data_IF_618274193922
#
_entry.id   IF_618274193922
#
_cell.length_a   1.000
_cell.length_b   1.000
_cell.length_c   1.000
_cell.angle_alpha   90.00
_cell.angle_beta   90.00
_cell.angle_gamma   90.00
#
_symmetry.space_group_name_H-M   'P 1'
#
loop_
_entity.id
_entity.type
_entity.pdbx_description
1 polymer ?
#
# COMPACT_ATOMS: atom_id res chain seq x y z
N UNK A 1 -10.39 -7.71 -4.10
CA UNK A 1 -8.99 -7.44 -4.79
C UNK A 1 -8.90 -6.18 -5.22
N UNK A 2 -7.73 -5.35 -4.85
CA UNK A 2 -7.65 -4.41 -5.46
C UNK A 2 -5.90 -4.07 -5.94
N UNK A 3 -5.82 -3.04 -6.70
CA UNK A 3 -4.56 -2.98 -7.54
C UNK A 3 -4.29 -1.88 -7.03
N UNK A 4 -3.20 -1.14 -6.28
CA UNK A 4 -2.76 0.39 -5.92
C UNK A 4 -1.93 0.84 -6.25
N UNK A 5 -1.20 1.93 -6.88
CA UNK A 5 0.18 2.73 -6.86
C UNK A 5 0.35 3.30 -5.68
N UNK A 6 1.58 4.16 -5.90
CA UNK A 6 2.27 5.05 -4.84
C UNK A 6 0.90 6.18 -4.61
N UNK A 7 0.60 6.57 -5.70
CA UNK A 7 -0.41 8.19 -5.78
C UNK A 7 -1.73 7.10 -5.21
N UNK A 8 -2.19 6.48 -4.81
CA UNK A 8 -3.14 6.03 -4.46
C UNK A 8 -3.11 5.78 -2.61
N UNK A 9 -1.68 4.84 -2.05
CA UNK A 9 -1.43 5.19 -0.83
C UNK A 9 -1.00 6.31 -0.06
N UNK A 10 -0.96 7.76 -1.07
CA UNK A 10 -0.15 8.81 -0.54
C UNK A 10 -1.59 9.78 -0.56
N UNK A 11 -2.62 9.17 -1.13
CA UNK A 11 -4.10 10.38 -0.77
C UNK A 11 -4.52 9.65 0.68
N UNK A 12 -4.58 10.76 1.70
CA UNK A 12 -5.31 10.35 2.69
C UNK A 12 -6.49 9.76 3.41
N UNK A 13 -7.53 9.30 2.34
CA UNK A 13 -8.25 8.42 2.08
C UNK A 13 -8.18 6.98 2.14
N UNK A 14 -7.21 6.87 1.46
CA UNK A 14 -6.42 5.70 1.72
C UNK A 14 -6.14 5.12 3.00
N UNK A 15 -5.64 5.93 3.76
CA UNK A 15 -5.08 5.71 5.36
C UNK A 15 -6.47 5.92 5.76
N UNK A 16 -7.30 6.28 5.81
CA UNK A 16 -8.98 6.35 6.75
C UNK A 16 -9.54 5.04 6.30
N UNK A 17 -9.11 4.39 5.02
CA UNK A 17 -9.92 3.14 4.42
C UNK A 17 -9.30 1.95 4.87
N UNK A 18 -7.55 2.19 5.54
CA UNK A 18 -7.25 0.75 5.78
C UNK A 18 -6.74 0.91 7.18
N UNK A 19 -7.05 1.71 7.74
CA UNK A 19 -6.89 2.00 9.51
C UNK A 19 -8.97 0.97 9.87
N UNK A 20 -9.91 1.69 8.77
CA UNK A 20 -10.87 1.57 9.18
C UNK A 20 -10.80 -0.58 8.86
N UNK A 21 -10.31 -1.13 7.88
CA UNK A 21 -9.88 -2.68 6.88
C UNK A 21 -9.71 -3.08 8.00
N UNK A 22 -8.88 -2.93 8.57
CA UNK A 22 -7.70 -3.41 9.82
C UNK A 22 -8.57 -3.63 11.03
N UNK A 23 -9.42 -2.77 11.92
CA UNK A 23 -10.20 -2.60 12.63
C UNK A 23 -11.19 -3.76 12.64
N UNK A 24 -11.69 -3.45 11.58
CA UNK A 24 -12.71 -4.36 11.55
C UNK A 24 -12.74 -5.72 10.80
N UNK A 25 -11.36 -6.11 10.61
CA UNK A 25 -10.66 -7.33 10.11
C UNK A 25 -11.11 -8.12 9.25
N UNK A 26 -11.39 -6.90 7.69
CA UNK A 26 -11.44 -7.38 6.73
C UNK A 26 -10.56 -8.99 5.92
N UNK A 27 -10.76 -10.04 6.26
CA UNK A 27 -9.56 -11.11 6.00
C UNK A 27 -10.12 -11.28 4.62
N UNK A 28 -11.09 -10.83 4.08
CA UNK A 28 -11.40 -11.18 2.34
C UNK A 28 -11.04 -10.25 1.59
N UNK A 29 -10.12 -8.97 2.06
CA UNK A 29 -9.19 -7.55 1.46
C UNK A 29 -8.38 -8.23 1.19
N UNK A 30 -7.76 -7.87 -0.05
CA UNK A 30 -6.75 -8.12 -0.25
C UNK A 30 -6.49 -6.79 -1.24
N UNK A 31 -4.75 -6.81 -0.89
CA UNK A 31 -4.86 -4.97 -1.59
C UNK A 31 -3.06 -5.54 -2.35
N UNK A 32 -2.89 -5.57 -3.63
CA UNK A 32 -1.60 -5.56 -4.34
C UNK A 32 -1.32 -3.80 -4.49
N UNK A 33 0.10 -3.65 -4.17
CA UNK A 33 0.57 -2.13 -3.96
C UNK A 33 1.62 -2.59 -5.35
N UNK A 34 1.57 -1.88 -6.08
CA UNK A 34 2.97 -1.60 -7.16
C UNK A 34 3.82 -0.63 -6.94
N UNK A 35 4.62 -0.91 -6.43
CA UNK A 35 5.97 -0.15 -5.78
C UNK A 35 7.27 -0.98 -6.71
N UNK A 36 6.77 0.34 -8.06
CA UNK A 36 7.74 0.84 -9.04
C UNK A 36 8.57 1.85 -8.53
N UNK A 37 8.34 2.78 -7.23
CA UNK A 37 9.36 3.76 -7.07
C UNK A 37 9.05 5.09 -8.54
N UNK A 38 8.25 5.40 -9.18
CA UNK A 38 7.92 6.33 -9.86
C UNK A 38 6.49 6.80 -10.15
N UNK A 39 6.29 8.53 -9.66
CA UNK A 39 5.26 9.19 -9.76
C UNK A 39 5.28 9.90 -11.45
N UNK A 40 4.33 10.79 -11.70
CA UNK A 40 4.40 11.69 -12.91
C UNK A 40 5.37 12.34 -12.85
N UNK A 41 5.60 13.20 -11.61
CA UNK A 41 6.99 14.08 -11.73
C UNK A 41 8.10 13.32 -11.44
N UNK A 42 8.67 12.34 -11.77
CA UNK A 42 9.50 11.47 -11.08
C UNK A 42 9.57 10.48 -10.13
N UNK A 43 10.63 10.39 -9.78
CA UNK A 43 10.87 8.79 -8.45
C UNK A 43 10.04 9.81 -7.12
N UNK A 44 9.93 8.58 -6.93
CA UNK A 44 8.86 8.82 -5.28
C UNK A 44 9.01 9.31 -4.59
N UNK A 45 10.32 9.25 -4.06
CA UNK A 45 11.45 9.63 -3.34
C UNK A 45 11.82 11.27 -3.02
N UNK A 46 11.02 12.12 -4.55
CA UNK A 46 10.97 13.53 -4.33
C UNK A 46 9.89 13.98 -3.60
N UNK A 47 8.76 13.12 -3.22
CA UNK A 47 7.77 13.79 -2.40
C UNK A 47 7.27 12.87 -1.16
N UNK A 48 7.47 11.35 -0.90
CA UNK A 48 7.50 10.65 -0.09
C UNK A 48 8.38 9.59 0.29
N UNK A 49 8.56 9.54 1.75
CA UNK A 49 9.72 8.28 2.36
C UNK A 49 8.80 7.57 2.91
N UNK A 50 7.28 7.51 3.28
CA UNK A 50 6.24 6.57 3.55
C UNK A 50 7.30 4.79 3.86
N UNK A 51 7.03 4.52 4.62
CA UNK A 51 7.34 2.72 4.93
C UNK A 51 6.00 2.28 4.75
N UNK A 52 5.39 2.10 3.77
CA UNK A 52 4.03 1.68 3.28
C UNK A 52 3.68 0.30 4.19
N UNK A 53 4.69 -0.32 4.14
CA UNK A 53 4.49 -1.99 4.87
C UNK A 53 4.10 -1.77 6.39
N UNK A 54 4.87 -1.20 7.04
CA UNK A 54 5.01 -0.70 8.39
C UNK A 54 3.94 0.00 8.85
N UNK A 55 3.51 0.90 7.51
CA UNK A 55 1.97 1.81 8.07
C UNK A 55 1.13 0.52 8.18
N UNK A 56 0.86 0.10 6.85
CA UNK A 56 -0.13 -1.24 6.85
C UNK A 56 -0.19 -2.05 7.80
N UNK A 57 0.95 -2.13 8.46
CA UNK A 57 1.33 -3.42 9.59
C UNK A 57 0.48 -2.63 11.04
N UNK A 58 1.15 -1.54 11.22
CA UNK A 58 0.63 -0.52 12.55
C UNK A 58 -1.12 -0.32 12.19
N UNK A 59 -1.79 -0.99 11.05
CA UNK A 59 -3.06 -0.52 10.60
C UNK A 59 -3.94 -2.38 11.10
N UNK A 60 -2.79 -2.85 11.63
CA UNK A 60 -3.46 -4.39 11.95
C UNK A 60 -3.86 -5.40 9.86
N UNK A 61 -3.18 -5.07 9.29
CA UNK A 61 -2.67 -5.98 8.15
C UNK A 61 -1.55 -7.06 8.19
N UNK A 62 -1.75 -8.16 7.81
CA UNK A 62 -0.70 -8.94 7.20
C UNK A 62 -0.29 -7.99 5.84
N UNK A 63 1.23 -7.95 5.86
CA UNK A 63 1.65 -6.78 4.83
C UNK A 63 3.00 -7.25 4.63
N UNK A 64 3.53 -7.66 3.35
CA UNK A 64 4.98 -7.82 2.98
C UNK A 64 5.18 -7.56 1.74
N UNK A 65 6.48 -7.42 1.25
CA UNK A 65 6.98 -7.33 -0.07
C UNK A 65 6.73 -9.15 -0.88
N UNK A 66 7.23 -8.68 -2.01
CA UNK A 66 7.14 -9.50 -3.24
C UNK A 66 7.85 -9.54 -4.19
N UNK A 67 8.51 -10.43 -4.91
CA UNK A 67 8.48 -9.92 -6.52
C UNK A 67 7.64 -9.93 -7.18
N UNK A 68 7.47 -8.86 -7.78
CA UNK A 68 5.92 -9.05 -8.70
C UNK A 68 6.12 -9.52 -9.85
N UNK A 69 7.46 -9.66 -10.24
CA UNK A 69 7.81 -10.50 -11.34
C UNK A 69 7.96 -12.02 -11.50
N UNK A 70 7.88 -12.34 -9.99
CA UNK A 70 8.37 -13.74 -9.73
C UNK A 70 6.65 -14.62 -9.83
N UNK A 71 5.82 -15.10 -10.39
CA UNK A 71 4.54 -16.09 -10.94
C UNK A 71 4.20 -17.16 -9.58
N UNK A 72 5.45 -17.51 -9.03
CA UNK A 72 5.55 -18.14 -7.85
C UNK A 72 5.46 -18.10 -6.59
#
# INVERSE_FOLDING_TARGET
YVLAGDGCLMEGVSQEAIALAGHLKLNKLIVFWDNNNISIDGPVSLADNTDQVARFQASGWNASHIDGQDPE
#
